data_IF_678317449076
#
_entry.id   IF_678317449076
#
_cell.length_a   1.000
_cell.length_b   1.000
_cell.length_c   1.000
_cell.angle_alpha   90.00
_cell.angle_beta   90.00
_cell.angle_gamma   90.00
#
_symmetry.space_group_name_H-M   'P 1'
#
loop_
_entity.id
_entity.type
_entity.pdbx_description
1 polymer ?
#
# COMPACT_ATOMS: atom_id res chain seq x y z
N UNK A 1 -11.78 7.03 13.28
CA UNK A 1 -12.13 5.82 12.39
C UNK A 1 -12.17 5.75 11.01
N UNK A 2 -12.02 4.72 10.12
CA UNK A 2 -12.10 4.89 9.13
C UNK A 2 -13.45 4.04 8.18
N UNK A 3 -13.99 4.86 7.71
CA UNK A 3 -15.03 4.54 6.77
C UNK A 3 -14.53 3.39 5.78
N UNK A 4 -15.94 2.40 5.73
CA UNK A 4 -16.04 1.04 4.69
C UNK A 4 -15.10 1.07 3.21
N UNK A 5 -15.33 3.09 3.01
CA UNK A 5 -15.36 3.07 1.76
C UNK A 5 -13.39 3.28 1.77
N UNK A 6 -13.27 3.87 2.71
CA UNK A 6 -11.66 4.58 3.22
C UNK A 6 -10.62 3.03 2.96
N UNK A 7 -11.68 1.62 3.55
CA UNK A 7 -11.18 0.64 3.98
C UNK A 7 -10.60 0.02 2.32
N UNK A 8 -12.24 0.11 2.24
CA UNK A 8 -11.93 -0.50 -0.09
C UNK A 8 -10.65 -0.01 -0.38
N UNK A 9 -10.29 1.47 -0.46
CA UNK A 9 -9.58 2.18 -1.93
C UNK A 9 -8.46 1.94 -0.94
N UNK A 10 -7.82 1.83 0.15
CA UNK A 10 -6.65 1.45 0.96
C UNK A 10 -6.29 -0.13 0.48
N UNK A 11 -7.34 -1.16 0.66
CA UNK A 11 -7.29 -2.20 0.36
C UNK A 11 -6.65 -2.52 -1.50
N UNK A 12 -7.45 -1.98 -2.21
CA UNK A 12 -7.22 -1.87 -3.42
C UNK A 12 -5.94 -0.94 -3.49
N UNK A 13 -5.41 -0.02 -2.92
CA UNK A 13 -3.93 0.33 -3.40
C UNK A 13 -3.02 -0.59 -2.82
N UNK A 14 -3.47 -1.10 -2.04
CA UNK A 14 -2.20 -2.18 -1.50
C UNK A 14 -2.28 -3.09 -2.48
N UNK A 15 -3.17 -3.84 -2.81
CA UNK A 15 -3.44 -5.20 -3.91
C UNK A 15 -2.37 -4.46 -5.08
N UNK A 16 -2.82 -3.15 -5.67
CA UNK A 16 -2.19 -2.56 -6.99
C UNK A 16 -0.20 -2.40 -6.89
N UNK A 17 -0.06 -2.04 -5.66
CA UNK A 17 1.01 -1.67 -5.49
C UNK A 17 2.05 -2.72 -5.12
N UNK A 18 1.25 -3.89 -4.76
CA UNK A 18 1.88 -5.62 -4.06
C UNK A 18 2.12 -5.65 -5.50
N UNK A 19 1.37 -5.72 -6.21
CA UNK A 19 1.65 -6.40 -7.61
C UNK A 19 2.78 -5.40 -8.54
N UNK A 20 2.68 -4.74 -8.75
CA UNK A 20 3.93 -3.63 -9.23
C UNK A 20 4.92 -3.89 -8.54
N UNK A 21 5.41 -4.09 -7.45
CA UNK A 21 6.64 -4.11 -6.65
C UNK A 21 7.02 -5.52 -7.06
N UNK A 22 6.40 -6.58 -7.00
CA UNK A 22 6.48 -7.96 -7.58
C UNK A 22 6.90 -8.03 -9.17
N UNK A 23 6.16 -7.19 -9.88
CA UNK A 23 6.11 -7.53 -11.42
C UNK A 23 7.73 -6.64 -11.99
N UNK A 24 7.94 -5.64 -10.93
CA UNK A 24 9.60 -4.86 -11.27
C UNK A 24 10.21 -4.97 -10.11
N UNK A 25 10.12 -5.97 -9.27
CA UNK A 25 11.42 -6.48 -8.81
C UNK A 25 11.81 -6.06 -7.90
N UNK A 26 11.05 -4.77 -7.31
CA UNK A 26 11.21 -4.09 -6.18
C UNK A 26 11.42 -4.11 -5.17
N UNK A 27 10.36 -5.57 -4.76
CA UNK A 27 10.46 -6.30 -3.50
C UNK A 27 11.78 -6.41 -3.08
N UNK A 28 12.99 -6.53 -3.62
CA UNK A 28 14.26 -6.75 -2.88
C UNK A 28 15.31 -5.81 -3.23
N UNK A 29 15.55 -4.86 -1.87
CA UNK A 29 16.53 -3.79 -1.93
C UNK A 29 17.95 -3.86 -1.17
N UNK A 30 18.98 -4.15 -1.61
CA UNK A 30 20.28 -3.91 -0.80
C UNK A 30 19.95 -5.64 -0.05
N UNK A 31 19.44 -6.88 -0.77
CA UNK A 31 19.54 -7.94 0.48
C UNK A 31 18.62 -7.90 1.27
N UNK A 32 17.31 -6.88 1.26
CA UNK A 32 15.97 -7.00 2.32
C UNK A 32 15.45 -6.89 1.52
N UNK A 33 14.37 -7.47 2.12
CA UNK A 33 12.74 -8.01 1.19
C UNK A 33 12.03 -6.45 1.65
N UNK A 34 11.14 -5.93 0.80
CA UNK A 34 10.17 -4.46 0.98
C UNK A 34 8.85 -5.25 0.96
N UNK A 35 7.75 -5.05 1.63
CA UNK A 35 6.61 -5.49 1.36
C UNK A 35 6.07 -4.62 2.19
N UNK A 36 4.33 -4.32 1.61
CA UNK A 36 3.67 -3.03 2.22
C UNK A 36 2.93 -3.51 3.12
N UNK A 37 3.51 -2.87 4.67
CA UNK A 37 2.26 -3.51 5.81
C UNK A 37 1.22 -2.87 6.46
N UNK A 38 1.08 -1.54 5.49
CA UNK A 38 -0.17 -0.89 5.59
C UNK A 38 -0.59 0.41 5.01
N UNK A 39 -1.66 0.49 4.36
CA UNK A 39 -2.05 1.67 3.76
C UNK A 39 -3.07 2.31 4.44
N UNK A 40 -3.12 3.58 4.70
CA UNK A 40 -4.33 4.29 5.24
C UNK A 40 -4.82 5.38 4.22
N UNK A 41 -5.94 6.05 4.35
CA UNK A 41 -6.53 6.84 2.77
C UNK A 41 -6.45 7.79 3.88
N UNK A 42 -6.62 8.82 3.62
CA UNK A 42 -7.52 10.06 4.65
C UNK A 42 -8.95 10.37 4.40
N UNK A 43 -9.32 11.02 4.50
CA UNK A 43 -11.04 11.32 5.42
C UNK A 43 -11.74 11.38 4.14
N UNK A 44 -10.68 12.48 3.44
CA UNK A 44 -11.41 13.24 2.18
C UNK A 44 -10.93 12.52 0.78
N UNK A 45 -10.06 11.36 0.94
CA UNK A 45 -9.40 10.17 -0.07
C UNK A 45 -8.52 11.24 -0.99
N UNK A 46 -8.33 12.10 -0.45
CA UNK A 46 -7.38 12.46 -1.65
C UNK A 46 -5.98 12.26 -1.11
N UNK A 47 -5.44 11.74 0.09
CA UNK A 47 -4.22 11.39 0.35
C UNK A 47 -4.05 9.97 1.20
N UNK A 48 -3.33 8.90 0.57
CA UNK A 48 -3.09 7.74 0.72
C UNK A 48 -1.29 7.36 1.42
N UNK A 49 -1.30 7.16 2.36
CA UNK A 49 -0.13 6.61 3.43
C UNK A 49 0.10 5.69 3.23
N UNK A 50 1.24 4.90 2.93
CA UNK A 50 1.82 3.31 2.38
C UNK A 50 2.95 3.26 3.34
N UNK A 51 2.52 2.46 4.28
CA UNK A 51 3.93 2.35 5.15
C UNK A 51 5.10 0.98 4.52
N UNK A 52 5.88 0.77 4.21
CA UNK A 52 6.69 -0.26 4.48
C UNK A 52 7.46 -0.93 5.60
N UNK A 53 7.81 -2.32 5.11
CA UNK A 53 8.71 -3.37 6.37
C UNK A 53 9.84 -3.56 5.41
#
# INVERSE_FOLDING_TARGET
>A
METIKQRKIAKLIKEVLSEIFQREGITMVQGGMITISHVTVSGDLVNAKVYLS
#
